data_IF_789089239821
#
_entry.id   IF_789089239821
#
_cell.length_a   1.000
_cell.length_b   1.000
_cell.length_c   1.000
_cell.angle_alpha   90.00
_cell.angle_beta   90.00
_cell.angle_gamma   90.00
#
_symmetry.space_group_name_H-M   'P 1'
#
loop_
_entity.id
_entity.type
_entity.pdbx_description
1 polymer ?
#
# COMPACT_ATOMS: atom_id res chain seq x y z
N UNK A 1 -0.38 -0.84 3.81
CA UNK A 1 0.04 -2.03 4.33
C UNK A 1 0.00 -3.05 3.37
N UNK A 2 -0.66 -3.56 2.07
CA UNK A 2 0.03 -5.01 1.38
C UNK A 2 1.51 -4.62 0.27
N UNK A 3 1.99 -3.63 0.26
CA UNK A 3 2.53 -3.24 -0.78
C UNK A 3 4.11 -2.25 -0.20
N UNK A 4 3.77 -1.88 0.71
CA UNK A 4 4.95 -1.02 1.50
C UNK A 4 5.95 -1.69 1.73
N UNK A 5 5.91 -2.74 2.60
CA UNK A 5 6.90 -3.86 3.37
C UNK A 5 7.80 -4.99 1.77
N UNK A 6 7.17 -4.81 0.81
CA UNK A 6 7.77 -5.45 -0.40
C UNK A 6 8.41 -4.52 -1.25
N UNK A 7 7.96 -3.29 -1.37
CA UNK A 7 8.70 -1.89 -1.74
C UNK A 7 10.15 -2.15 -1.04
N UNK A 8 10.11 -1.58 0.35
CA UNK A 8 11.28 -1.86 1.09
C UNK A 8 12.14 -3.26 0.98
N UNK A 9 11.23 -4.13 1.11
CA UNK A 9 12.64 -5.39 0.86
C UNK A 9 13.64 -5.80 -0.64
N UNK A 10 12.51 -5.00 -1.72
CA UNK A 10 13.61 -4.89 -2.96
C UNK A 10 14.10 -4.15 -3.37
N UNK A 11 13.83 -2.71 -2.80
CA UNK A 11 14.34 -1.44 -3.29
C UNK A 11 15.46 -1.05 -1.99
N UNK A 12 15.34 -1.57 -0.79
CA UNK A 12 16.20 -1.04 0.10
C UNK A 12 15.86 0.21 0.99
N UNK A 13 15.96 0.73 1.96
CA UNK A 13 15.69 1.80 3.02
C UNK A 13 15.72 3.01 2.26
N UNK A 14 17.10 3.06 1.56
CA UNK A 14 17.71 4.69 0.99
C UNK A 14 16.47 4.55 -0.44
N UNK A 15 16.69 3.62 -1.41
CA UNK A 15 15.45 3.62 -2.35
C UNK A 15 14.09 3.54 -2.32
N UNK A 16 13.83 3.18 -1.07
CA UNK A 16 12.16 3.17 -0.68
C UNK A 16 12.10 4.81 -0.14
N UNK A 17 12.65 5.44 0.50
CA UNK A 17 12.62 7.00 0.80
C UNK A 17 13.18 7.82 -0.11
N UNK A 18 13.54 7.36 -1.24
CA UNK A 18 14.22 8.56 -2.76
C UNK A 18 12.50 8.21 -3.07
N UNK A 19 11.79 6.81 -3.30
CA UNK A 19 10.25 6.18 -4.34
C UNK A 19 9.01 7.58 -3.26
N UNK A 20 9.35 7.57 -2.04
CA UNK A 20 8.62 8.44 -1.56
C UNK A 20 8.61 9.76 -1.62
N UNK A 21 9.86 10.15 -1.57
CA UNK A 21 10.09 11.91 -1.64
C UNK A 21 9.85 12.18 -2.94
N UNK A 22 10.01 11.38 -4.00
CA UNK A 22 9.85 11.64 -5.39
C UNK A 22 8.31 11.77 -5.91
N UNK A 23 7.83 10.72 -5.16
CA UNK A 23 6.23 10.47 -5.20
C UNK A 23 5.65 12.13 -4.79
N UNK A 24 6.09 12.44 -3.62
CA UNK A 24 5.51 13.60 -2.55
C UNK A 24 5.88 14.29 -3.99
N UNK A 25 7.18 14.82 -4.26
CA UNK A 25 7.57 16.12 -5.00
C UNK A 25 6.38 16.29 -6.50
N UNK A 26 5.73 15.12 -6.46
CA UNK A 26 4.94 14.80 -8.26
C UNK A 26 3.99 15.42 -7.47
N UNK A 27 3.49 14.77 -6.25
CA UNK A 27 1.72 15.30 -5.69
C UNK A 27 1.75 17.08 -5.15
N UNK A 28 2.91 17.27 -4.57
CA UNK A 28 2.70 18.50 -4.18
C UNK A 28 2.83 19.69 -5.50
N UNK A 29 3.41 19.43 -6.45
CA UNK A 29 3.61 20.30 -7.45
C UNK A 29 2.03 20.06 -8.33
N UNK A 30 1.55 18.78 -8.24
CA UNK A 30 0.18 18.69 -8.68
C UNK A 30 -0.48 19.79 -7.92
N UNK A 31 -0.60 19.50 -6.44
CA UNK A 31 -1.48 20.13 -5.71
C UNK A 31 -1.26 21.56 -5.56
N UNK A 32 0.11 22.22 -5.83
CA UNK A 32 -0.51 23.49 -6.21
C UNK A 32 -0.91 23.94 -7.66
N UNK A 33 -0.42 23.49 -8.48
CA UNK A 33 -1.82 23.66 -9.95
C UNK A 33 -2.94 23.78 -9.42
N UNK A 34 -3.07 22.07 -9.11
CA UNK A 34 -4.90 22.31 -8.44
C UNK A 34 -4.88 23.38 -7.36
N UNK A 35 -4.67 23.59 -6.60
CA UNK A 35 -5.02 25.04 -5.65
C UNK A 35 -4.94 26.18 -6.66
N UNK A 36 -4.23 26.38 -7.45
CA UNK A 36 -3.98 27.58 -8.51
C UNK A 36 -5.65 27.85 -9.29
N UNK A 37 -5.99 26.68 -9.86
CA UNK A 37 -7.42 26.40 -10.28
C UNK A 37 -8.99 26.64 -9.53
N UNK A 38 -8.19 25.65 -8.42
CA UNK A 38 -9.35 26.23 -7.08
C UNK A 38 -9.58 27.76 -6.53
N UNK A 39 -8.68 28.15 -6.37
CA UNK A 39 -8.54 29.92 -6.27
C UNK A 39 -9.30 30.97 -7.67
N UNK A 40 -9.24 30.34 -8.61
CA UNK A 40 -9.11 31.25 -10.00
C UNK A 40 -10.76 30.84 -10.11
N UNK A 41 -11.40 32.05 -9.53
CA UNK A 41 -13.19 31.81 -10.04
C UNK A 41 -14.40 31.77 -9.17
N UNK A 42 -15.82 31.73 -9.46
CA UNK A 42 -16.47 30.74 -8.99
C UNK A 42 -16.43 29.42 -8.08
N UNK A 43 -15.89 28.74 -7.57
CA UNK A 43 -15.84 27.36 -7.25
C UNK A 43 -17.43 27.06 -6.82
N UNK A 44 -18.25 26.05 -7.51
CA UNK A 44 -19.54 26.03 -7.37
C UNK A 44 -19.30 24.46 -7.72
N UNK A 45 -20.58 23.68 -7.07
CA UNK A 45 -20.77 22.30 -6.60
C UNK A 45 -20.45 21.23 -7.73
N UNK A 46 -19.50 21.06 -8.49
CA UNK A 46 -19.44 20.61 -9.78
C UNK A 46 -18.11 19.74 -9.62
N UNK A 47 -17.22 19.63 -8.81
CA UNK A 47 -16.13 18.27 -8.33
C UNK A 47 -15.12 19.59 -9.49
N UNK A 48 -14.05 17.88 -9.39
CA UNK A 48 -12.81 18.59 -9.86
C UNK A 48 -13.15 19.08 -11.35
N UNK A 49 -14.20 18.21 -12.29
CA UNK A 49 -14.10 18.25 -13.48
C UNK A 49 -14.37 20.00 -13.84
N UNK A 50 -15.15 20.33 -12.93
CA UNK A 50 -15.88 21.51 -13.29
C UNK A 50 -15.25 22.66 -12.95
N UNK A 51 -14.35 22.54 -11.63
CA UNK A 51 -13.07 23.47 -11.80
C UNK A 51 -12.45 23.68 -12.50
N UNK A 52 -12.12 22.36 -13.50
CA UNK A 52 -10.96 22.43 -14.22
C UNK A 52 -11.60 22.86 -15.79
N UNK A 53 -12.47 22.45 -15.89
CA UNK A 53 -13.12 23.02 -17.56
C UNK A 53 -13.36 24.20 -17.12
N UNK A 54 -14.14 25.11 -16.49
CA UNK A 54 -14.18 26.32 -16.46
C UNK A 54 -13.07 27.14 -16.37
N UNK A 55 -11.90 26.75 -15.46
CA UNK A 55 -10.65 27.46 -15.82
C UNK A 55 -9.32 27.53 -16.67
N UNK A 56 -9.37 26.16 -17.12
CA UNK A 56 -8.58 26.03 -18.58
C UNK A 56 -9.09 25.78 -19.90
N UNK A 57 -10.10 25.73 -19.45
CA UNK A 57 -11.40 25.44 -21.08
C UNK A 57 -11.73 23.93 -21.09
N UNK A 58 -12.40 24.05 -22.22
CA UNK A 58 -13.27 22.75 -22.30
C UNK A 58 -12.20 21.58 -23.48
N UNK A 59 -11.81 21.81 -24.00
CA UNK A 59 -10.71 20.94 -24.49
C UNK A 59 -9.81 20.58 -23.57
N UNK A 60 -9.26 21.08 -22.78
CA UNK A 60 -8.30 20.64 -21.67
C UNK A 60 -9.35 19.69 -20.40
N UNK A 61 -10.48 20.02 -20.63
CA UNK A 61 -11.63 19.79 -19.02
C UNK A 61 -11.77 18.61 -19.67
N UNK A 62 -12.33 17.99 -21.10
CA UNK A 62 -12.91 17.02 -21.59
C UNK A 62 -11.92 15.81 -21.69
N UNK A 63 -10.38 16.22 -21.96
CA UNK A 63 -9.63 15.59 -22.04
C UNK A 63 -8.60 14.67 -20.57
N UNK A 64 -8.60 15.75 -19.72
CA UNK A 64 -8.51 15.66 -18.22
C UNK A 64 -9.25 14.52 -17.91
N UNK A 65 -10.66 15.32 -17.70
CA UNK A 65 -11.78 14.70 -17.13
C UNK A 65 -11.69 12.85 -17.69
N UNK A 66 -12.00 12.82 -19.17
CA UNK A 66 -11.93 11.42 -19.59
C UNK A 66 -10.61 10.58 -19.05
N UNK A 67 -9.28 11.09 -18.65
CA UNK A 67 -8.05 10.10 -18.40
C UNK A 67 -8.69 10.07 -16.55
N UNK A 68 -8.95 11.07 -16.12
CA UNK A 68 -9.46 11.07 -14.71
C UNK A 68 -10.47 9.82 -14.16
N UNK A 69 -11.32 9.65 -14.97
CA UNK A 69 -12.42 8.72 -15.05
C UNK A 69 -12.25 7.45 -15.54
N UNK A 70 -11.01 7.42 -16.68
CA UNK A 70 -10.70 5.95 -16.51
C UNK A 70 -9.35 5.78 -15.84
N UNK A 71 -9.13 6.23 -15.33
CA UNK A 71 -7.84 6.03 -13.73
C UNK A 71 -8.29 5.60 -12.56
N UNK A 72 -9.73 6.60 -11.95
CA UNK A 72 -10.44 5.95 -10.93
C UNK A 72 -11.27 4.92 -11.18
N UNK A 73 -11.41 4.28 -12.15
CA UNK A 73 -12.00 3.09 -12.84
C UNK A 73 -11.32 1.85 -12.35
N UNK A 74 -10.08 2.38 -12.69
CA UNK A 74 -8.69 1.12 -12.63
C UNK A 74 -8.54 0.98 -11.07
N UNK A 75 -8.30 1.97 -10.33
CA UNK A 75 -8.12 2.63 -8.68
C UNK A 75 -9.11 1.38 -8.41
N UNK A 76 -10.24 1.56 -8.80
CA UNK A 76 -11.67 1.02 -7.75
C UNK A 76 -11.32 -0.89 -8.02
N UNK A 77 -11.03 -0.87 -8.99
CA UNK A 77 -10.37 -2.29 -9.85
C UNK A 77 -9.36 -2.98 -8.85
N UNK A 78 -7.98 -2.15 -8.42
CA UNK A 78 -7.14 -2.49 -8.04
C UNK A 78 -7.45 -2.59 -6.30
N UNK A 79 -7.96 -1.81 -5.94
CA UNK A 79 -8.90 -1.68 -3.98
C UNK A 79 -9.14 -2.61 -4.32
N UNK A 80 -10.37 -3.28 -4.98
CA UNK A 80 -11.27 -4.37 -4.93
C UNK A 80 -10.02 -5.73 -4.69
N UNK A 81 -9.08 -5.61 -5.94
CA UNK A 81 -8.31 -7.01 -6.10
C UNK A 81 -7.25 -7.12 -4.61
N UNK A 82 -6.92 -5.74 -3.93
CA UNK A 82 -5.99 -5.44 -2.70
C UNK A 82 -6.97 -6.16 -1.47
N UNK A 83 -7.97 -5.68 -1.37
CA UNK A 83 -9.20 -6.48 -0.85
C UNK A 83 -9.27 -8.18 -0.78
N UNK A 84 -9.53 -8.54 -1.77
CA UNK A 84 -9.21 -10.11 -2.33
C UNK A 84 -8.00 -10.58 -1.60
N UNK A 85 -7.22 -10.06 -1.87
CA UNK A 85 -5.77 -10.67 -1.44
C UNK A 85 -5.56 -11.38 -0.02
N UNK A 86 -6.34 -9.49 1.03
CA UNK A 86 -5.83 -9.51 2.02
C UNK A 86 -6.94 -10.75 2.62
N UNK A 87 -8.11 -10.93 2.15
CA UNK A 87 -9.19 -11.22 2.85
C UNK A 87 -9.11 -13.20 2.59
N UNK A 88 -8.28 -13.79 1.19
CA UNK A 88 -8.06 -15.06 0.92
C UNK A 88 -6.96 -15.52 2.27
N UNK A 89 -6.02 -14.47 2.39
CA UNK A 89 -4.64 -14.27 3.41
C UNK A 89 -5.29 -14.78 4.77
N UNK A 90 -6.23 -13.92 5.48
CA UNK A 90 -6.92 -13.93 5.94
C UNK A 90 -7.93 -15.31 6.62
N UNK A 91 -8.75 -15.60 5.25
CA UNK A 91 -9.03 -17.30 5.43
C UNK A 91 -8.02 -18.59 5.82
N UNK A 92 -6.70 -17.92 4.80
CA UNK A 92 -5.71 -18.78 5.13
C UNK A 92 -5.57 -19.25 6.46
N UNK A 93 -4.93 -18.51 7.05
CA UNK A 93 -4.31 -17.99 8.62
C UNK A 93 -4.81 -18.77 9.81
N UNK A 94 -6.75 -17.92 9.72
CA UNK A 94 -7.32 -17.98 10.45
C UNK A 94 -8.48 -19.10 10.89
N UNK A 95 -8.75 -19.32 9.08
CA UNK A 95 -10.18 -20.31 8.90
C UNK A 95 -9.84 -21.58 8.83
N UNK A 96 -8.76 -22.47 9.18
CA UNK A 96 -8.25 -23.51 9.13
C UNK A 96 -7.69 -24.35 7.39
N UNK A 97 -7.35 -22.68 6.59
CA UNK A 97 -7.36 -23.21 5.62
C UNK A 97 -8.20 -23.20 4.45
N UNK A 98 -9.33 -22.62 4.82
CA UNK A 98 -10.59 -22.47 3.84
C UNK A 98 -10.68 -21.95 2.36
N UNK A 99 -10.58 -22.55 1.92
CA UNK A 99 -9.98 -22.53 -0.03
C UNK A 99 -11.30 -22.53 -0.45
N UNK A 100 -12.02 -21.51 -1.04
CA UNK A 100 -13.28 -21.08 -1.53
C UNK A 100 -12.88 -21.62 -2.42
N UNK A 101 -12.17 -21.83 -4.06
CA UNK A 101 -12.40 -22.93 -4.98
C UNK A 101 -11.37 -23.70 -5.46
N UNK A 102 -10.28 -22.70 -5.76
CA UNK A 102 -8.79 -23.33 -5.50
C UNK A 102 -7.56 -22.36 -5.03
N UNK A 103 -7.83 -21.68 -4.41
CA UNK A 103 -6.42 -21.07 -3.38
C UNK A 103 -5.97 -19.67 -4.19
N UNK A 104 -6.06 -19.97 -5.43
CA UNK A 104 -5.71 -18.98 -6.65
C UNK A 104 -6.29 -17.45 -7.08
N UNK A 105 -6.08 -17.52 -8.50
CA UNK A 105 -6.82 -16.25 -8.89
C UNK A 105 -7.82 -16.32 -8.96
N UNK A 106 -8.29 -17.38 -9.36
CA UNK A 106 -10.15 -17.77 -9.66
C UNK A 106 -11.32 -17.46 -8.40
N UNK A 107 -10.55 -17.89 -7.30
CA UNK A 107 -10.57 -16.92 -5.54
C UNK A 107 -11.13 -15.45 -6.10
N UNK A 108 -9.59 -14.70 -6.16
CA UNK A 108 -9.91 -13.59 -6.57
C UNK A 108 -10.96 -13.04 -7.24
N UNK A 109 -11.25 -13.79 -8.55
CA UNK A 109 -11.96 -13.48 -9.36
C UNK A 109 -13.46 -12.86 -8.95
N UNK A 110 -13.48 -14.19 -8.20
CA UNK A 110 -15.02 -14.46 -7.89
C UNK A 110 -15.81 -13.29 -6.24
N UNK A 111 -14.48 -12.96 -5.60
CA UNK A 111 -14.62 -12.40 -4.44
C UNK A 111 -14.98 -11.14 -4.84
N UNK A 112 -13.96 -10.76 -5.67
CA UNK A 112 -13.73 -9.45 -6.49
C UNK A 112 -15.18 -8.86 -7.49
N UNK A 113 -15.62 -9.84 -8.13
CA UNK A 113 -16.74 -9.54 -8.52
C UNK A 113 -17.94 -9.67 -7.71
N UNK A 114 -18.22 -10.55 -6.41
CA UNK A 114 -18.75 -9.99 -5.75
C UNK A 114 -18.67 -8.38 -5.14
N UNK A 115 -18.05 -8.50 -4.19
CA UNK A 115 -17.85 -7.77 -3.70
C UNK A 115 -17.62 -6.09 -4.53
N UNK A 116 -17.26 -5.97 -5.73
CA UNK A 116 -17.53 -4.73 -6.89
C UNK A 116 -19.50 -4.96 -7.13
N UNK A 117 -20.13 -5.59 -6.83
CA UNK A 117 -21.18 -5.69 -7.37
C UNK A 117 -21.95 -4.88 -6.26
N UNK A 118 -21.86 -5.30 -4.92
CA UNK A 118 -21.58 -5.42 -3.14
C UNK A 118 -21.52 -3.28 -3.32
N UNK A 119 -20.56 -3.31 -3.77
CA UNK A 119 -20.11 -2.02 -3.80
C UNK A 119 -20.79 -0.33 -4.42
N UNK A 120 -20.81 -1.66 -5.67
CA UNK A 120 -21.72 -0.40 -6.65
C UNK A 120 -23.34 -0.54 -6.03
N UNK A 121 -24.11 -1.50 -5.86
CA UNK A 121 -25.18 -1.28 -4.74
C UNK A 121 -25.03 -0.29 -3.73
N UNK A 122 -24.41 -0.34 -2.75
CA UNK A 122 -24.00 0.79 -2.25
C UNK A 122 -24.00 2.32 -2.34
N UNK A 123 -23.05 2.24 -3.64
CA UNK A 123 -23.24 3.56 -4.45
C UNK A 123 -24.09 3.97 -4.74
N UNK A 124 -25.80 2.97 -4.99
CA UNK A 124 -26.92 3.76 -5.81
C UNK A 124 -27.42 4.12 -4.86
N UNK A 125 -27.47 3.07 -3.30
CA UNK A 125 -28.56 3.94 -2.19
C UNK A 125 -28.25 4.76 -1.73
N UNK A 126 -26.92 5.50 -1.72
CA UNK A 126 -26.61 6.93 -1.54
C UNK A 126 -25.53 7.82 -0.57
N UNK A 127 -25.11 8.42 -1.13
CA UNK A 127 -23.77 8.84 -0.33
C UNK A 127 -23.55 9.41 1.29
N UNK A 128 -24.80 9.66 1.36
CA UNK A 128 -24.86 10.21 2.63
C UNK A 128 -24.60 9.66 3.94
N UNK A 129 -24.91 8.04 3.51
CA UNK A 129 -24.28 7.09 4.43
C UNK A 129 -22.84 7.22 4.63
N UNK A 130 -22.24 6.95 3.56
CA UNK A 130 -21.02 6.40 3.16
C UNK A 130 -20.15 8.01 3.63
N UNK A 131 -20.66 8.97 3.27
CA UNK A 131 -19.60 9.79 4.25
C UNK A 131 -19.52 9.72 5.87
N UNK A 132 -20.58 9.43 5.95
CA UNK A 132 -20.75 9.24 7.70
C UNK A 132 -19.83 8.15 8.38
N UNK A 133 -19.74 6.93 7.46
CA UNK A 133 -18.75 6.07 7.76
C UNK A 133 -17.72 6.19 7.44
N UNK A 134 -17.52 6.89 6.42
CA UNK A 134 -15.72 7.07 6.20
C UNK A 134 -14.95 7.86 7.88
N UNK A 135 -15.75 8.90 8.03
CA UNK A 135 -15.05 9.39 9.33
C UNK A 135 -14.75 7.91 10.81
N UNK A 136 -15.72 7.19 10.63
CA UNK A 136 -15.63 5.54 11.05
C UNK A 136 -14.20 5.02 10.87
N UNK A 137 -13.97 4.80 9.36
CA UNK A 137 -12.74 4.04 8.88
C UNK A 137 -11.51 4.90 9.09
N UNK A 138 -11.83 6.30 9.01
CA UNK A 138 -10.43 7.06 9.45
C UNK A 138 -10.19 6.84 10.80
N UNK A 139 -10.77 6.60 11.57
CA UNK A 139 -10.24 6.33 12.76
C UNK A 139 -9.56 4.92 12.99
N UNK A 140 -10.33 4.08 12.51
CA UNK A 140 -10.16 2.91 12.27
C UNK A 140 -8.61 2.68 11.89
N UNK A 141 -8.13 3.33 10.24
CA UNK A 141 -7.48 3.36 9.90
C UNK A 141 -6.06 3.78 10.74
N UNK A 142 -6.20 5.26 11.41
CA UNK A 142 -5.47 5.76 12.73
C UNK A 142 -5.00 4.75 13.56
N UNK A 143 -6.03 4.38 14.28
CA UNK A 143 -5.68 3.12 14.75
C UNK A 143 -4.43 1.97 14.60
N UNK A 144 -5.27 0.74 13.42
CA UNK A 144 -3.89 0.45 12.81
C UNK A 144 -2.37 0.69 12.29
N UNK A 145 -2.48 2.33 12.01
CA UNK A 145 -1.46 2.37 11.99
C UNK A 145 -0.47 2.83 13.10
N UNK A 146 -1.10 2.95 14.15
CA UNK A 146 -0.45 3.64 15.85
C UNK A 146 -0.21 2.08 16.22
N UNK A 147 -1.07 1.16 16.15
CA UNK A 147 -0.59 -0.58 16.22
C UNK A 147 0.03 -0.75 15.66
N UNK A 148 0.62 -0.73 14.06
CA UNK A 148 1.99 -0.82 13.53
C UNK A 148 3.14 -0.62 14.62
N UNK A 149 3.23 0.97 14.78
CA UNK A 149 4.26 1.34 14.87
C UNK A 149 5.07 1.06 16.87
N UNK A 150 3.54 0.65 17.47
CA UNK A 150 3.61 0.23 18.99
C UNK A 150 4.25 -1.64 18.70
N UNK A 151 3.87 -2.21 17.73
CA UNK A 151 4.12 -3.82 17.49
C UNK A 151 5.28 -3.37 17.30
N UNK A 152 5.87 -2.28 16.09
CA UNK A 152 7.42 -2.59 15.76
C UNK A 152 8.25 -2.08 16.95
N UNK A 153 7.99 -1.26 17.96
CA UNK A 153 7.92 -1.26 19.10
C UNK A 153 8.88 -2.14 20.42
N UNK A 154 7.45 -3.04 20.15
CA UNK A 154 7.42 -4.18 21.22
C UNK A 154 8.07 -5.50 20.97
N UNK A 155 8.16 -5.41 19.95
CA UNK A 155 9.54 -6.67 19.53
C UNK A 155 8.26 -7.58 18.93
N UNK A 156 8.74 -9.18 18.78
CA UNK A 156 8.14 -10.70 18.50
C UNK A 156 7.65 -10.34 19.86
N UNK A 157 6.42 -11.69 19.84
CA UNK A 157 5.81 -11.66 21.23
C UNK A 157 5.99 -13.49 21.03
N UNK A 158 6.06 -14.09 19.65
CA UNK A 158 5.93 -15.56 19.80
C UNK A 158 7.09 -15.92 19.16
N UNK A 159 7.43 -17.21 19.50
CA UNK A 159 8.59 -17.84 18.52
C UNK A 159 8.20 -18.30 16.82
N UNK A 160 6.57 -18.08 16.62
CA UNK A 160 6.26 -18.20 15.26
C UNK A 160 6.80 -17.32 14.85
N UNK A 161 6.80 -15.62 14.92
CA UNK A 161 6.76 -14.40 14.38
C UNK A 161 8.40 -14.51 13.87
N UNK A 162 9.24 -14.43 15.17
CA UNK A 162 10.64 -14.71 14.81
C UNK A 162 10.99 -15.31 13.53
N UNK A 163 10.67 -16.59 13.64
CA UNK A 163 10.40 -17.14 12.51
C UNK A 163 10.36 -17.03 11.08
N UNK A 164 9.00 -16.08 11.00
CA UNK A 164 8.44 -15.71 9.76
C UNK A 164 9.36 -14.21 9.55
N UNK A 165 10.70 -13.98 10.43
CA UNK A 165 11.63 -13.15 9.76
C UNK A 165 11.35 -11.93 10.70
N UNK A 166 10.15 -11.46 11.62
CA UNK A 166 10.29 -10.61 12.45
C UNK A 166 10.84 -10.71 13.72
N UNK A 167 12.60 -9.77 13.85
CA UNK A 167 13.13 -9.76 14.92
C UNK A 167 13.08 -9.04 15.67
N UNK A 168 12.32 -7.56 15.60
CA UNK A 168 12.35 -6.68 16.11
C UNK A 168 13.71 -5.94 15.73
N UNK A 169 13.48 -4.20 16.55
CA UNK A 169 14.29 -2.96 16.01
C UNK A 169 15.89 -3.62 15.93
N UNK A 170 16.22 -3.71 15.26
CA UNK A 170 18.15 -4.09 15.69
C UNK A 170 18.66 -3.14 14.15
N UNK A 171 19.91 -2.28 15.02
CA UNK A 171 20.65 -1.89 14.23
C UNK A 171 21.46 -2.48 12.94
N UNK A 172 21.91 -3.79 13.18
CA UNK A 172 22.42 -4.54 12.45
C UNK A 172 21.24 -4.71 11.36
N UNK A 173 20.03 -5.37 11.16
CA UNK A 173 19.29 -5.44 10.37
C UNK A 173 18.91 -4.30 9.47
N UNK A 174 18.87 -3.19 10.50
CA UNK A 174 18.42 -1.89 9.22
C UNK A 174 19.90 -1.66 8.33
N UNK A 175 21.00 -2.01 8.84
CA UNK A 175 22.39 -1.80 8.21
C UNK A 175 22.44 -3.10 6.93
N UNK A 176 22.06 -4.26 7.29
CA UNK A 176 21.90 -4.75 5.69
C UNK A 176 20.88 -4.62 5.00
N UNK A 177 19.85 -4.17 5.42
CA UNK A 177 18.44 -3.37 5.08
C UNK A 177 18.66 -2.14 4.09
N UNK A 178 19.52 -1.43 4.28
CA UNK A 178 20.24 -0.16 3.59
C UNK A 178 20.22 0.00 1.63
N UNK A 179 20.56 -1.42 1.78
CA UNK A 179 21.14 -1.51 0.07
C UNK A 179 19.80 -2.02 -1.28
N UNK A 180 19.70 -1.91 -2.35
CA UNK A 180 18.90 -2.75 -3.03
C UNK A 180 19.53 -4.25 -3.23
N UNK A 181 18.14 -5.15 -3.85
CA UNK A 181 18.35 -6.15 -3.76
C UNK A 181 16.73 -6.70 -4.38
N UNK A 182 17.30 -6.01 -5.83
CA UNK A 182 16.12 -6.65 -6.48
C UNK A 182 16.29 -7.82 -7.46
N UNK A 183 15.18 -8.74 -7.14
CA UNK A 183 14.87 -9.90 -6.91
C UNK A 183 13.52 -10.42 -8.46
N UNK A 184 13.76 -11.41 -8.91
CA UNK A 184 12.91 -11.35 -10.00
C UNK A 184 11.11 -11.85 -8.93
N UNK A 185 10.21 -11.35 -9.16
CA UNK A 185 8.76 -11.38 -8.33
C UNK A 185 7.98 -11.67 -9.67
N UNK A 186 7.36 -13.10 -9.75
CA UNK A 186 6.73 -13.21 -10.82
C UNK A 186 6.42 -13.35 -12.38
N UNK A 187 8.18 -13.80 -12.37
CA UNK A 187 8.03 -14.33 -13.39
C UNK A 187 8.52 -12.54 -14.40
N UNK A 188 8.79 -11.49 -13.38
CA UNK A 188 8.95 -10.18 -13.72
C UNK A 188 10.46 -9.56 -12.83
N UNK A 189 11.73 -9.43 -13.86
CA UNK A 189 12.90 -8.80 -12.94
C UNK A 189 12.24 -6.99 -12.95
N UNK A 190 12.61 -6.99 -11.26
CA UNK A 190 12.33 -6.04 -10.46
C UNK A 190 13.34 -4.78 -10.86
N UNK A 191 13.15 -3.98 -11.23
CA UNK A 191 14.40 -2.36 -11.06
C UNK A 191 13.30 -1.41 -10.45
N UNK A 192 14.16 -0.58 -10.24
CA UNK A 192 13.67 0.85 -9.30
C UNK A 192 12.50 1.84 -9.70
N UNK A 193 12.42 1.36 -11.63
CA UNK A 193 10.87 2.26 -12.23
C UNK A 193 9.78 1.14 -12.01
N UNK A 194 9.94 -0.41 -11.53
CA UNK A 194 8.76 -0.96 -11.63
C UNK A 194 7.89 -0.83 -10.38
N UNK A 195 9.46 -0.57 -8.99
CA UNK A 195 8.65 -0.46 -7.47
C UNK A 195 8.36 0.55 -7.50
N UNK A 196 8.83 1.96 -7.87
CA UNK A 196 8.16 3.14 -7.98
C UNK A 196 6.85 2.93 -8.61
N UNK A 197 6.60 2.78 -9.72
CA UNK A 197 5.17 2.72 -10.35
C UNK A 197 3.91 1.76 -9.42
N UNK A 198 4.35 0.67 -8.61
CA UNK A 198 3.67 0.59 -7.37
C UNK A 198 3.22 0.78 -6.70
N UNK A 199 4.95 1.62 -5.74
CA UNK A 199 4.63 2.41 -5.38
C UNK A 199 3.56 4.06 -4.77
N UNK A 200 3.58 4.38 -6.36
CA UNK A 200 3.16 5.67 -7.31
C UNK A 200 1.64 5.32 -7.14
N UNK A 201 0.67 4.41 -7.12
CA UNK A 201 -0.36 4.33 -6.81
C UNK A 201 -0.89 4.48 -5.63
N UNK A 202 0.05 4.18 -4.57
CA UNK A 202 -0.50 4.89 -2.96
C UNK A 202 -0.44 6.12 -2.65
N UNK A 203 0.65 6.88 -3.79
CA UNK A 203 0.50 8.51 -3.66
C UNK A 203 -0.30 9.15 -4.25
N UNK A 204 -1.38 8.79 -5.45
CA UNK A 204 -2.74 8.86 -6.07
C UNK A 204 -3.79 9.57 -5.01
N UNK A 205 -4.42 10.29 -5.33
CA UNK A 205 -6.03 10.27 -4.72
C UNK A 205 -6.18 11.76 -4.22
N UNK A 206 -5.28 12.58 -4.32
CA UNK A 206 -5.08 14.17 -3.94
C UNK A 206 -6.34 15.04 -4.62
N UNK A 207 -6.99 14.36 -5.74
CA UNK A 207 -8.28 15.06 -6.09
C UNK A 207 -9.40 14.77 -5.68
N UNK A 208 -9.44 13.81 -4.03
CA UNK A 208 -10.65 13.69 -3.31
C UNK A 208 -11.51 14.69 -2.93
N UNK A 209 -10.71 15.42 -2.06
CA UNK A 209 -10.84 16.12 -1.36
C UNK A 209 -11.89 17.39 -2.55
N UNK A 210 -11.30 17.33 -3.37
CA UNK A 210 -11.69 18.31 -4.41
C UNK A 210 -13.01 17.94 -5.21
N UNK A 211 -13.11 16.94 -5.39
CA UNK A 211 -14.45 16.14 -5.67
C UNK A 211 -15.48 16.76 -4.98
N UNK A 212 -15.52 16.69 -3.38
CA UNK A 212 -16.69 17.09 -2.80
C UNK A 212 -16.72 18.71 -2.32
N UNK A 213 -16.22 19.66 -2.87
CA UNK A 213 -16.14 20.97 -3.26
C UNK A 213 -17.43 21.64 -3.20
N UNK A 214 -18.37 21.15 -3.75
CA UNK A 214 -19.77 21.37 -3.63
C UNK A 214 -20.74 21.49 -1.91
N UNK A 215 -19.64 20.41 -1.32
CA UNK A 215 -20.17 20.48 -0.07
C UNK A 215 -19.34 21.02 1.19
N UNK A 216 -18.67 21.74 0.59
CA UNK A 216 -17.69 22.77 1.55
C UNK A 216 -18.24 24.15 1.47
N UNK A 217 -18.48 24.80 2.63
CA UNK A 217 -18.21 25.94 3.51
C UNK A 217 -17.52 27.13 2.31
N UNK A 218 -16.15 27.17 2.28
CA UNK A 218 -15.41 27.65 1.19
C UNK A 218 -14.37 26.42 0.72
N UNK A 219 -14.42 26.04 -0.62
CA UNK A 219 -13.91 25.67 -1.40
C UNK A 219 -12.57 26.31 -1.90
N UNK A 220 -12.34 27.18 -2.20
CA UNK A 220 -11.22 27.87 -2.20
C UNK A 220 -9.71 27.96 -1.48
N UNK A 221 -10.47 28.26 -0.05
CA UNK A 221 -8.99 28.27 0.97
C UNK A 221 -9.95 26.78 1.44
N UNK A 222 -10.67 26.13 1.43
CA UNK A 222 -10.16 24.45 2.50
C UNK A 222 -9.41 23.47 1.28
N UNK A 223 -9.70 23.65 0.18
CA UNK A 223 -9.26 22.79 -0.69
C UNK A 223 -7.78 22.61 -0.94
N UNK A 224 -6.84 24.20 -1.15
CA UNK A 224 -5.55 24.10 -0.49
C UNK A 224 -5.01 23.54 0.79
N UNK A 225 -5.74 24.01 1.74
CA UNK A 225 -5.04 23.88 2.95
C UNK A 225 -5.30 22.50 3.25
N UNK A 226 -6.63 21.57 3.46
CA UNK A 226 -6.68 20.44 3.20
C UNK A 226 -5.65 19.48 2.54
N UNK A 227 -6.02 19.45 1.45
CA UNK A 227 -4.84 18.54 0.12
C UNK A 227 -3.37 19.06 0.93
N UNK A 228 -2.64 19.67 0.76
CA UNK A 228 -1.49 19.94 1.54
C UNK A 228 -1.45 19.71 2.20
N UNK A 229 -2.09 19.70 3.41
CA UNK A 229 -1.65 19.20 4.71
C UNK A 229 -2.36 17.38 5.09
N UNK A 230 -3.12 17.23 3.87
CA UNK A 230 -3.03 15.85 3.97
C UNK A 230 -1.47 14.88 3.29
N UNK A 231 -1.31 15.47 2.26
CA UNK A 231 0.54 15.25 1.80
C UNK A 231 1.08 15.48 2.78
N UNK A 232 1.22 16.26 3.44
CA UNK A 232 2.54 16.44 4.43
C UNK A 232 2.66 15.56 5.80
N UNK A 233 0.91 15.15 5.83
CA UNK A 233 0.75 14.10 7.31
C UNK A 233 1.18 12.33 6.79
N UNK A 234 0.54 12.19 5.39
CA UNK A 234 0.88 11.56 4.84
C UNK A 234 2.26 10.66 3.76
N UNK A 235 3.07 12.14 4.06
CA UNK A 235 4.45 12.29 3.76
C UNK A 235 5.04 11.54 4.88
N UNK A 236 5.08 12.44 6.29
CA UNK A 236 5.45 11.72 7.44
C UNK A 236 5.73 10.34 7.66
N UNK A 237 3.99 9.57 7.50
CA UNK A 237 3.89 8.38 8.02
C UNK A 237 4.80 7.42 6.77
N UNK A 238 4.62 7.88 5.74
CA UNK A 238 5.34 6.95 4.67
C UNK A 238 7.11 7.20 4.78
N UNK A 239 7.68 7.99 5.85
CA UNK A 239 8.86 7.89 5.69
C UNK A 239 9.42 7.30 7.17
N UNK A 240 8.47 7.15 7.53
CA UNK A 240 8.68 6.91 8.95
C UNK A 240 8.66 5.02 8.88
N UNK A 241 7.29 4.41 7.65
CA UNK A 241 7.02 3.12 7.62
C UNK A 241 8.52 1.90 7.36
N UNK A 242 9.15 2.78 6.23
CA UNK A 242 10.31 2.02 5.58
C UNK A 242 11.75 1.37 6.39
N UNK A 243 11.42 2.42 7.41
CA UNK A 243 12.92 2.58 8.47
C UNK A 243 12.33 1.64 9.22
N UNK A 244 10.96 1.23 9.87
CA UNK A 244 10.64 0.43 10.69
C UNK A 244 10.53 -1.07 10.01
N UNK A 245 10.16 -1.19 8.80
CA UNK A 245 10.09 -1.96 8.20
C UNK A 245 11.32 -2.60 7.96
N UNK A 246 12.36 -2.08 7.87
CA UNK A 246 13.88 -2.38 7.55
C UNK A 246 14.91 -2.61 8.71
N UNK A 247 14.34 -2.34 9.58
CA UNK A 247 14.94 -2.47 11.15
C UNK A 247 14.33 -3.56 11.97
N UNK A 248 13.39 -4.04 11.38
CA UNK A 248 12.23 -5.03 12.25
C UNK A 248 12.40 -6.26 11.58
N UNK A 249 12.28 -6.29 10.18
CA UNK A 249 12.10 -7.66 9.29
C UNK A 249 12.98 -8.26 8.22
N UNK A 250 13.35 -9.35 8.43
CA UNK A 250 14.54 -9.66 7.47
C UNK A 250 13.88 -9.74 5.92
N UNK A 251 14.61 -9.85 5.00
CA UNK A 251 13.77 -10.07 3.82
C UNK A 251 13.16 -10.97 3.45
N UNK A 252 13.80 -12.47 3.56
CA UNK A 252 13.15 -13.66 3.47
C UNK A 252 13.21 -14.56 4.96
N UNK A 253 12.32 -14.93 4.88
CA UNK A 253 12.01 -16.06 6.10
C UNK A 253 11.09 -17.33 5.54
N UNK A 254 11.59 -18.23 6.44
CA UNK A 254 11.11 -19.87 6.27
C UNK A 254 9.55 -20.08 6.60
N UNK A 255 9.65 -19.44 8.23
CA UNK A 255 8.35 -19.54 8.57
C UNK A 255 8.44 -20.85 9.53
N UNK A 256 9.44 -21.87 9.35
CA UNK A 256 9.05 -22.99 9.99
C UNK A 256 10.69 -22.85 11.40
N UNK A 257 9.11 -22.72 12.19
CA UNK A 257 9.20 -23.19 13.10
C UNK A 257 10.53 -23.74 14.32
N UNK A 258 10.32 -24.73 13.66
CA UNK A 258 11.28 -26.07 14.44
C UNK A 258 12.85 -26.04 13.64
N UNK A 259 12.80 -25.55 12.57
CA UNK A 259 14.26 -25.28 12.33
C UNK A 259 14.68 -24.09 12.67
N UNK A 260 13.92 -23.06 12.97
CA UNK A 260 14.34 -21.42 13.53
C UNK A 260 14.85 -22.22 14.81
N UNK A 261 13.52 -22.85 15.76
CA UNK A 261 14.43 -23.37 17.55
C UNK A 261 15.70 -24.26 17.06
N UNK A 262 16.38 -24.93 16.05
CA UNK A 262 17.28 -25.77 16.03
C UNK A 262 18.80 -24.86 16.06
N UNK A 263 18.55 -23.54 15.67
CA UNK A 263 19.81 -23.00 15.04
C UNK A 263 19.08 -21.35 16.23
N UNK A 264 18.64 -21.66 17.06
CA UNK A 264 18.64 -19.93 17.61
C UNK A 264 19.12 -19.51 18.01
N UNK A 265 20.67 -20.29 19.15
CA UNK A 265 21.86 -19.47 19.45
C UNK A 265 22.37 -19.37 18.51
N UNK A 266 22.27 -19.47 17.01
CA UNK A 266 22.98 -19.21 16.05
C UNK A 266 22.68 -17.44 15.50
N UNK A 267 23.75 -16.62 15.15
CA UNK A 267 23.53 -15.30 14.62
C UNK A 267 22.36 -15.68 12.91
N UNK A 268 21.62 -14.31 13.09
CA UNK A 268 20.38 -14.85 11.99
C UNK A 268 21.00 -14.87 10.27
N UNK A 269 22.31 -14.11 10.07
CA UNK A 269 22.43 -14.68 8.98
C UNK A 269 23.55 -16.10 8.96
N UNK A 270 23.64 -16.52 9.74
CA UNK A 270 23.98 -18.21 9.67
C UNK A 270 22.91 -19.48 9.68
N UNK A 271 21.39 -18.67 10.57
CA UNK A 271 20.55 -19.89 10.63
C UNK A 271 19.76 -19.64 9.43
N UNK A 272 19.88 -21.28 9.08
CA UNK A 272 19.38 -22.36 7.86
C UNK A 272 17.64 -21.92 7.25
N UNK A 273 16.96 -21.33 8.67
CA UNK A 273 15.26 -20.90 8.61
C UNK A 273 15.57 -19.57 7.90
N UNK A 274 16.57 -18.87 7.99
CA UNK A 274 16.37 -17.13 7.08
C UNK A 274 17.60 -17.56 6.00
N UNK A 275 18.31 -17.63 5.59
CA UNK A 275 19.86 -17.72 4.92
C UNK A 275 19.59 -19.33 3.93
N UNK A 276 18.66 -20.18 4.15
CA UNK A 276 18.21 -20.84 3.20
C UNK A 276 17.21 -21.75 2.94
N UNK A 277 16.59 -20.88 2.01
CA UNK A 277 15.01 -21.34 1.61
C UNK A 277 14.79 -22.57 0.81
N UNK A 278 15.89 -23.19 0.53
CA UNK A 278 15.83 -24.32 -0.24
C UNK A 278 15.44 -25.92 0.75
N UNK A 279 15.06 -25.48 2.02
CA UNK A 279 15.35 -26.64 3.08
C UNK A 279 13.35 -26.31 3.62
N UNK A 280 12.47 -25.54 2.55
CA UNK A 280 11.09 -25.04 3.20
C UNK A 280 10.29 -26.32 2.19
N UNK A 281 10.48 -26.52 0.92
CA UNK A 281 9.81 -27.24 0.23
C UNK A 281 8.43 -26.18 -0.73
N UNK A 282 8.78 -24.81 -0.71
CA UNK A 282 8.24 -23.95 -1.19
C UNK A 282 8.84 -23.32 -2.73
N UNK A 283 8.18 -23.47 -3.68
CA UNK A 283 9.14 -23.50 -4.83
C UNK A 283 8.55 -22.08 -6.26
N UNK A 284 9.44 -21.24 -6.59
CA UNK A 284 8.27 -20.43 -7.91
C UNK A 284 7.97 -21.22 -8.95
N UNK A 285 7.20 -20.12 -9.60
CA UNK A 285 6.58 -20.87 -10.54
C UNK A 285 7.81 -21.75 -12.01
N UNK A 286 8.88 -21.80 -11.46
CA UNK A 286 9.74 -21.90 -12.27
C UNK A 286 10.55 -23.07 -11.66
N UNK A 287 10.59 -23.78 -10.73
CA UNK A 287 10.90 -24.62 -9.44
C UNK A 287 11.87 -24.32 -8.30
N UNK A 288 12.14 -23.14 -8.49
CA UNK A 288 13.07 -22.50 -7.69
C UNK A 288 13.07 -22.74 -6.57
N UNK A 289 13.84 -23.09 -5.34
CA UNK A 289 13.10 -23.04 -3.99
C UNK A 289 13.39 -21.02 -3.36
N UNK A 290 12.20 -20.85 -2.52
CA UNK A 290 11.97 -19.69 -2.67
C UNK A 290 11.57 -19.82 -1.08
N UNK A 291 11.61 -18.63 -0.13
CA UNK A 291 10.77 -18.65 1.38
C UNK A 291 9.73 -18.78 1.34
N UNK A 292 8.90 -18.94 2.07
CA UNK A 292 7.29 -18.56 2.48
C UNK A 292 7.43 -17.16 2.33
N UNK A 293 8.13 -16.77 3.81
CA UNK A 293 8.01 -15.40 3.84
C UNK A 293 9.11 -14.52 2.78
N UNK A 294 8.32 -13.60 2.34
CA UNK A 294 9.73 -12.38 1.80
C UNK A 294 10.12 -11.70 0.31
N UNK A 295 10.66 -11.70 0.06
CA UNK A 295 10.94 -10.51 -1.22
C UNK A 295 10.48 -11.17 -2.58
N UNK A 296 10.03 -12.53 -2.51
CA UNK A 296 9.90 -13.54 -3.82
C UNK A 296 8.57 -13.98 -3.69
N UNK A 297 8.29 -13.61 -3.02
CA UNK A 297 6.24 -14.15 -3.10
C UNK A 297 5.26 -13.01 -2.61
#
# INVERSE_FOLDING_TARGET
FLRVSRVVGQSGIILALVTVLLGNVVTTLTTLSMSAVATNGRIQAGGVYYMISRSLGPEFGGSIGLMFTLANSIAAATYIIGFCDSLKDLLKYYANGAIIVDGGVNDTRIVGTVTLIAVLALAIVGMDWVTRVQMALLFLLIGSQIDFVVGAFMGPLNEDQEAQGFLGLSGDLLSENVGPDYRDDDGMEQNFFSVFGVFFTAVTGIVAGANLSGDLKDPAEAIPKGTLLAILTTCITYLIYPIFIGAAMLRDASGNTTLYLEYKDEPYWNNPAFANCSKTGYEDELGNPVCEFGTQN
#
